data_IF_125326542640
#
_entry.id   IF_125326542640
#
_cell.length_a   1.000
_cell.length_b   1.000
_cell.length_c   1.000
_cell.angle_alpha   90.00
_cell.angle_beta   90.00
_cell.angle_gamma   90.00
#
_symmetry.space_group_name_H-M   'P 1'
#
loop_
_entity.id
_entity.type
_entity.pdbx_description
1 polymer ?
#
# COMPACT_ATOMS: atom_id res chain seq x y z
N UNK A 1 -19.54 46.58 -8.41
CA UNK A 1 -18.04 46.25 -7.91
C UNK A 1 -17.28 45.73 -6.77
N UNK A 2 -18.54 44.78 -6.01
CA UNK A 2 -18.30 43.49 -4.85
C UNK A 2 -18.50 42.22 -5.15
N UNK A 3 -18.52 42.34 -6.24
CA UNK A 3 -18.89 40.77 -6.36
C UNK A 3 -17.57 40.09 -7.07
N UNK A 4 -16.68 40.56 -7.35
CA UNK A 4 -15.38 39.91 -7.49
C UNK A 4 -14.52 39.46 -6.18
N UNK A 5 -15.11 40.30 -5.42
CA UNK A 5 -13.95 40.21 -3.86
C UNK A 5 -14.38 38.92 -2.70
N UNK A 6 -15.85 38.70 -3.64
CA UNK A 6 -16.66 37.10 -2.82
C UNK A 6 -16.59 36.27 -3.87
N UNK A 7 -15.81 36.22 -5.20
CA UNK A 7 -15.68 35.39 -5.48
C UNK A 7 -14.37 33.96 -4.97
N UNK A 8 -14.67 32.63 -4.22
CA UNK A 8 -14.07 31.60 -3.68
C UNK A 8 -13.13 31.68 -4.66
N UNK A 9 -11.81 32.29 -4.24
CA UNK A 9 -10.61 32.13 -5.32
C UNK A 9 -9.96 30.22 -4.82
N UNK A 10 -10.62 29.63 -4.15
CA UNK A 10 -10.19 27.88 -3.86
C UNK A 10 -11.17 27.62 -5.28
N UNK A 11 -10.48 28.08 -5.79
CA UNK A 11 -10.72 26.47 -7.20
C UNK A 11 -10.78 25.01 -6.64
N UNK A 12 -11.92 24.13 -6.82
CA UNK A 12 -11.57 22.94 -6.44
C UNK A 12 -10.41 22.32 -7.32
N UNK A 13 -9.26 22.03 -7.07
CA UNK A 13 -8.18 21.77 -7.85
C UNK A 13 -8.43 20.43 -8.75
N UNK A 14 -8.33 20.49 -10.22
CA UNK A 14 -8.92 19.73 -10.71
C UNK A 14 -7.75 18.36 -10.61
N UNK A 15 -8.77 17.41 -9.89
CA UNK A 15 -8.30 15.60 -9.66
C UNK A 15 -7.40 15.50 -10.69
N UNK A 16 -6.21 14.96 -10.04
CA UNK A 16 -5.07 14.39 -11.32
C UNK A 16 -5.72 13.48 -12.21
N UNK A 17 -6.58 12.67 -11.70
CA UNK A 17 -6.65 10.98 -12.50
C UNK A 17 -8.63 10.91 -12.33
N UNK A 18 -8.97 12.21 -11.98
CA UNK A 18 -10.53 11.93 -11.34
C UNK A 18 -10.93 10.71 -10.53
N UNK A 19 -10.14 9.92 -10.14
CA UNK A 19 -10.28 9.01 -8.66
C UNK A 19 -10.11 9.79 -7.75
N UNK A 20 -10.71 9.16 -6.53
CA UNK A 20 -10.66 9.36 -5.25
C UNK A 20 -9.30 8.80 -5.07
N UNK A 21 -8.47 9.17 -4.20
CA UNK A 21 -7.46 8.52 -3.48
C UNK A 21 -8.00 7.90 -2.45
N UNK A 22 -7.20 6.51 -1.56
CA UNK A 22 -7.67 5.80 -0.70
C UNK A 22 -6.97 6.03 0.49
N UNK A 23 -7.83 6.45 1.80
CA UNK A 23 -6.96 6.56 3.57
C UNK A 23 -5.64 5.87 3.35
N UNK A 24 -4.72 6.06 3.83
CA UNK A 24 -3.21 5.64 3.87
C UNK A 24 -3.51 4.27 4.98
N UNK A 25 -4.19 4.87 5.89
CA UNK A 25 -4.45 4.08 7.20
C UNK A 25 -5.54 2.71 6.36
N UNK A 26 -6.51 3.06 5.86
CA UNK A 26 -7.15 1.75 5.24
C UNK A 26 -6.36 0.57 4.56
N UNK A 27 -4.92 1.24 4.21
CA UNK A 27 -4.15 0.10 3.54
C UNK A 27 -3.26 -1.13 4.71
N UNK A 28 -3.94 -0.72 5.98
CA UNK A 28 -3.56 -1.87 6.58
C UNK A 28 -3.79 -2.95 6.65
N UNK A 29 -5.06 -3.58 6.24
CA UNK A 29 -6.35 -4.45 6.11
C UNK A 29 -5.50 -5.22 5.26
N UNK A 30 -5.23 -4.84 3.86
CA UNK A 30 -4.32 -5.69 2.65
C UNK A 30 -3.17 -6.04 3.07
N UNK A 31 -2.26 -5.22 3.67
CA UNK A 31 -1.10 -5.62 4.20
C UNK A 31 -0.97 -6.82 5.14
N UNK A 32 -1.87 -6.66 6.30
CA UNK A 32 -1.88 -7.76 7.50
C UNK A 32 -2.69 -9.11 6.51
N UNK A 33 -3.54 -8.85 5.60
CA UNK A 33 -4.02 -9.93 5.35
C UNK A 33 -3.30 -10.61 4.31
N UNK A 34 -2.63 -10.05 3.13
CA UNK A 34 -2.09 -10.45 2.08
C UNK A 34 -0.60 -10.39 1.56
N UNK A 35 -0.05 -9.69 2.63
CA UNK A 35 1.36 -9.69 2.65
C UNK A 35 1.98 -7.87 2.30
N UNK A 36 3.31 -8.35 1.68
CA UNK A 36 4.01 -6.82 1.08
C UNK A 36 3.46 -6.57 -0.44
N UNK A 37 2.94 -7.44 -1.28
CA UNK A 37 3.03 -7.09 -3.04
C UNK A 37 1.26 -6.69 -2.70
N UNK A 38 0.80 -6.89 -2.34
CA UNK A 38 -0.77 -6.79 -2.28
C UNK A 38 -0.86 -5.34 -1.69
N UNK A 39 -0.17 -4.88 -0.62
CA UNK A 39 0.01 -3.33 -0.15
C UNK A 39 0.69 -2.59 -0.71
N UNK A 40 2.02 -3.34 -1.42
CA UNK A 40 2.61 -2.11 -2.44
C UNK A 40 2.05 -2.18 -3.87
N UNK A 41 0.97 -2.66 -4.05
CA UNK A 41 0.36 -2.82 -5.08
C UNK A 41 -0.68 -1.48 -5.31
N UNK A 42 -1.08 -2.00 -4.27
CA UNK A 42 -2.08 -0.93 -4.10
C UNK A 42 -1.93 0.73 -3.41
N UNK A 43 -0.30 0.73 -2.79
CA UNK A 43 0.30 1.89 -2.20
C UNK A 43 0.45 2.73 -3.59
N UNK A 44 1.42 1.75 -4.98
CA UNK A 44 2.09 2.77 -5.86
C UNK A 44 0.69 3.07 -6.76
N UNK A 45 -0.55 2.31 -6.45
CA UNK A 45 -2.08 3.20 -7.23
C UNK A 45 -2.55 4.24 -6.62
N UNK A 46 -2.41 4.39 -5.38
CA UNK A 46 -2.97 5.28 -4.91
C UNK A 46 -1.94 6.46 -5.06
N UNK A 47 0.08 6.13 -5.18
CA UNK A 47 0.34 7.13 -5.04
C UNK A 47 0.27 8.11 -6.12
N UNK A 48 -0.13 7.05 -7.21
CA UNK A 48 -0.50 7.83 -8.88
C UNK A 48 -2.07 8.69 -8.29
N UNK A 49 -3.08 8.47 -8.11
CA UNK A 49 -4.04 9.04 -6.95
C UNK A 49 -3.66 10.16 -6.88
N UNK A 50 -3.16 10.15 -5.69
CA UNK A 50 -2.44 11.73 -4.91
C UNK A 50 -1.73 12.30 -5.66
N UNK A 51 -1.30 12.17 -6.91
CA UNK A 51 -0.12 12.58 -7.95
C UNK A 51 1.20 12.93 -7.16
N UNK A 52 1.87 11.99 -6.49
CA UNK A 52 3.19 11.64 -5.65
C UNK A 52 3.62 11.89 -7.12
N UNK A 53 5.24 12.01 -6.53
CA UNK A 53 6.29 12.69 -7.84
C UNK A 53 7.21 11.12 -8.39
N UNK A 54 7.77 10.66 -9.11
CA UNK A 54 8.04 9.53 -9.45
C UNK A 54 9.17 8.45 -8.44
N UNK A 55 9.63 10.00 -7.99
CA UNK A 55 10.84 9.46 -6.26
C UNK A 55 10.12 9.01 -5.75
N UNK A 56 8.77 9.18 -5.40
CA UNK A 56 8.13 9.06 -4.12
C UNK A 56 7.52 7.72 -4.44
N UNK A 57 7.37 7.23 -5.56
CA UNK A 57 6.00 5.95 -6.09
C UNK A 57 7.53 4.66 -6.15
N UNK A 58 8.76 5.18 -6.43
CA UNK A 58 9.83 4.79 -6.60
C UNK A 58 10.76 4.17 -5.20
N UNK A 59 10.57 4.98 -4.09
CA UNK A 59 10.35 4.83 -2.72
C UNK A 59 9.51 3.56 -2.03
N UNK A 60 8.12 3.81 -2.11
CA UNK A 60 7.26 3.01 -2.44
C UNK A 60 7.75 1.84 -3.01
N UNK A 61 7.88 1.38 -3.98
CA UNK A 61 8.41 0.38 -4.61
C UNK A 61 9.35 -0.42 -4.04
N UNK A 62 10.53 0.38 -4.08
CA UNK A 62 11.68 -0.23 -3.40
C UNK A 62 11.22 -0.75 -1.58
N UNK A 63 10.61 -0.39 -0.96
CA UNK A 63 10.66 -0.71 0.49
C UNK A 63 9.52 -2.21 0.16
N UNK A 64 8.21 -2.08 -0.94
CA UNK A 64 7.64 -3.12 -0.76
C UNK A 64 8.60 -4.62 -1.40
N UNK A 65 9.56 -4.38 -2.30
CA UNK A 65 10.78 -4.96 -2.62
C UNK A 65 11.24 -5.52 -1.97
N UNK A 66 11.66 -4.68 -1.09
CA UNK A 66 12.84 -5.05 0.50
C UNK A 66 11.76 -5.90 1.35
N UNK A 67 10.60 -5.10 2.18
CA UNK A 67 9.38 -6.48 2.69
C UNK A 67 9.58 -7.59 1.92
N UNK A 68 9.26 -7.78 0.89
CA UNK A 68 9.01 -8.74 0.21
C UNK A 68 10.25 -9.77 0.31
N UNK A 69 11.46 -9.04 -0.28
CA UNK A 69 12.43 -10.10 -0.27
C UNK A 69 12.81 -10.40 1.58
N UNK A 70 12.63 -9.72 1.92
CA UNK A 70 13.50 -9.50 3.58
C UNK A 70 11.59 -11.29 4.26
N UNK A 71 10.72 -11.24 3.53
CA UNK A 71 9.83 -12.27 3.91
C UNK A 71 10.26 -13.36 3.14
N UNK A 72 10.58 -13.37 1.89
CA UNK A 72 11.63 -14.64 2.05
C UNK A 72 12.53 -15.20 2.13
N UNK A 73 13.44 -14.35 2.29
CA UNK A 73 14.87 -14.57 2.91
C UNK A 73 14.30 -15.78 4.83
N UNK A 74 13.85 -14.72 5.04
CA UNK A 74 13.19 -15.28 7.04
C UNK A 74 12.77 -16.55 6.67
N UNK A 75 11.47 -16.41 5.62
CA UNK A 75 10.88 -17.75 5.85
C UNK A 75 11.77 -18.79 5.40
N UNK A 76 12.56 -18.68 4.27
CA UNK A 76 13.56 -20.31 3.39
C UNK A 76 14.70 -20.60 5.26
N UNK A 77 15.00 -19.30 5.82
CA UNK A 77 16.05 -19.53 6.56
C UNK A 77 15.79 -20.36 7.80
N UNK A 78 14.20 -19.80 7.69
CA UNK A 78 13.70 -20.53 9.78
C UNK A 78 12.87 -21.57 9.53
N UNK A 79 12.48 -21.75 7.96
CA UNK A 79 11.80 -23.43 7.57
C UNK A 79 12.41 -23.87 7.38
N UNK A 80 13.33 -23.68 6.92
CA UNK A 80 14.31 -25.15 6.57
C UNK A 80 14.69 -26.73 7.67
N UNK A 81 14.30 -26.19 8.76
CA UNK A 81 14.62 -27.32 9.83
C UNK A 81 13.77 -28.06 10.27
N UNK A 82 11.84 -27.82 9.98
CA UNK A 82 11.66 -28.97 10.69
C UNK A 82 10.13 -28.42 9.94
N UNK A 83 9.18 -29.52 9.45
CA UNK A 83 7.92 -28.70 9.12
C UNK A 83 6.63 -28.55 9.57
N UNK A 84 7.19 -28.03 11.07
CA UNK A 84 6.52 -27.32 11.85
C UNK A 84 5.49 -25.99 11.15
N UNK A 85 4.50 -26.20 10.63
CA UNK A 85 3.64 -24.67 9.92
C UNK A 85 3.29 -23.74 10.95
N UNK A 86 4.04 -23.46 11.45
CA UNK A 86 4.61 -22.29 12.60
C UNK A 86 3.96 -21.34 12.69
N UNK A 87 4.91 -20.04 12.09
CA UNK A 87 5.33 -18.41 11.79
C UNK A 87 5.29 -18.07 10.71
N UNK A 88 4.79 -18.90 9.39
CA UNK A 88 4.79 -18.31 8.16
C UNK A 88 4.03 -17.08 7.91
N UNK A 89 2.80 -17.19 8.23
CA UNK A 89 1.48 -16.04 8.74
C UNK A 89 2.22 -15.25 9.25
N UNK A 90 2.55 -15.11 10.64
CA UNK A 90 3.09 -14.11 11.67
C UNK A 90 4.32 -13.35 10.48
N UNK A 91 5.34 -14.00 10.64
CA UNK A 91 6.29 -13.22 9.24
C UNK A 91 5.88 -12.89 8.01
N UNK A 92 4.54 -12.95 7.72
CA UNK A 92 4.00 -12.62 6.15
C UNK A 92 3.10 -11.27 7.07
N UNK A 93 2.48 -11.36 7.59
CA UNK A 93 1.91 -10.15 8.29
C UNK A 93 2.97 -8.89 8.78
N UNK A 94 4.37 -9.08 9.51
CA UNK A 94 5.55 -8.08 9.94
C UNK A 94 5.96 -7.77 8.65
N UNK A 95 5.78 -8.84 7.74
CA UNK A 95 6.73 -7.96 6.15
C UNK A 95 5.85 -7.12 5.92
N UNK A 96 4.45 -7.22 5.46
CA UNK A 96 3.55 -6.59 5.39
C UNK A 96 3.23 -5.21 5.86
N UNK A 97 2.74 -5.61 7.36
CA UNK A 97 3.01 -4.28 7.99
C UNK A 97 4.03 -3.37 8.07
N UNK A 98 5.56 -3.84 7.96
CA UNK A 98 6.75 -2.81 7.63
C UNK A 98 6.51 -2.01 6.29
N UNK A 99 6.11 -2.53 5.37
CA UNK A 99 6.21 -2.76 4.10
C UNK A 99 4.46 -1.21 4.30
N UNK A 100 3.38 -1.60 4.90
CA UNK A 100 2.47 -0.45 5.14
C UNK A 100 2.86 0.80 6.25
N UNK A 101 3.35 0.46 6.79
CA UNK A 101 4.34 1.98 7.60
C UNK A 101 5.25 2.52 6.86
N UNK A 102 6.33 2.64 5.53
CA UNK A 102 7.18 2.92 4.69
C UNK A 102 6.19 3.69 3.67
N UNK A 103 4.81 2.86 3.35
CA UNK A 103 4.20 3.25 2.54
C UNK A 103 3.12 4.58 3.37
N UNK A 104 2.77 4.32 4.77
CA UNK A 104 2.26 5.49 5.35
C UNK A 104 2.82 6.40 5.67
N UNK A 105 4.42 6.57 6.21
CA UNK A 105 5.10 7.57 6.41
C UNK A 105 5.13 8.41 4.76
N UNK A 106 5.18 7.92 3.56
CA UNK A 106 5.33 8.74 1.99
C UNK A 106 3.90 9.49 2.18
N UNK A 107 2.96 8.77 2.19
CA UNK A 107 1.48 9.07 1.85
C UNK A 107 0.72 10.36 2.70
N UNK A 108 1.04 9.88 4.22
CA UNK A 108 -0.23 10.40 5.07
C UNK A 108 0.47 12.09 4.37
N UNK A 109 1.08 12.50 4.37
CA UNK A 109 1.29 13.99 4.57
C UNK A 109 0.29 14.57 3.37
N UNK A 110 0.96 13.57 1.80
CA UNK A 110 -0.01 13.78 0.80
C UNK A 110 -1.73 14.21 0.93
N UNK A 111 -1.85 12.84 1.47
CA UNK A 111 -2.92 12.59 1.91
C UNK A 111 -4.02 13.88 2.87
N UNK A 112 -3.52 13.93 3.70
CA UNK A 112 -3.38 15.13 4.81
C UNK A 112 -4.16 16.78 3.86
N UNK A 113 -2.69 16.86 3.15
CA UNK A 113 -3.38 18.04 2.22
C UNK A 113 -4.45 17.52 1.16
N UNK A 114 -4.70 16.52 0.94
CA UNK A 114 -5.94 16.08 0.27
C UNK A 114 -7.21 16.49 0.76
N UNK A 115 -7.23 16.09 2.18
CA UNK A 115 -8.54 16.22 2.94
C UNK A 115 -8.70 17.60 3.19
N UNK A 116 -7.94 18.32 3.75
CA UNK A 116 -7.62 19.75 3.92
C UNK A 116 -8.25 21.10 2.84
N UNK A 117 -8.29 20.02 1.49
CA UNK A 117 -8.39 20.66 0.41
C UNK A 117 -10.12 20.11 0.26
N UNK A 118 -10.80 19.61 0.61
CA UNK A 118 -12.28 19.03 0.79
C UNK A 118 -12.21 17.47 0.29
N UNK A 119 -11.17 17.25 -0.25
CA UNK A 119 -11.26 16.03 -0.89
C UNK A 119 -11.39 15.03 0.10
N UNK A 120 -12.50 14.19 -0.43
CA UNK A 120 -13.38 12.81 0.16
C UNK A 120 -12.18 11.39 0.14
N UNK A 121 -12.10 10.36 0.95
CA UNK A 121 -11.76 8.94 0.76
C UNK A 121 -12.46 8.44 0.20
N UNK A 122 -11.74 7.75 -1.49
CA UNK A 122 -12.42 6.56 -1.99
C UNK A 122 -12.70 5.41 -1.35
N UNK A 123 -13.58 4.77 -1.36
CA UNK A 123 -13.75 3.55 -1.08
C UNK A 123 -12.68 2.24 -1.19
N UNK A 124 -11.89 1.78 -0.52
CA UNK A 124 -10.79 0.64 -0.42
C UNK A 124 -11.41 -0.73 -0.98
N UNK A 125 -12.37 -1.15 -0.62
CA UNK A 125 -13.00 -2.34 -0.17
C UNK A 125 -12.87 -3.33 -1.59
N UNK A 126 -13.09 -3.50 -2.17
CA UNK A 126 -13.43 -3.69 -3.44
C UNK A 126 -11.83 -4.16 -4.17
N UNK A 127 -10.92 -2.71 -4.45
CA UNK A 127 -9.73 -3.21 -4.88
C UNK A 127 -8.58 -3.83 -3.82
N UNK A 128 -8.83 -3.94 -2.46
CA UNK A 128 -8.37 -4.29 -1.83
C UNK A 128 -8.45 -5.85 -1.72
N UNK A 129 -9.86 -6.45 -1.92
CA UNK A 129 -9.85 -7.49 -1.68
C UNK A 129 -9.64 -8.58 -2.96
N UNK A 130 -9.67 -7.66 -4.38
CA UNK A 130 -9.57 -8.13 -4.92
C UNK A 130 -6.93 -8.53 -5.08
N UNK A 131 -6.81 -7.50 -4.41
CA UNK A 131 -5.65 -7.56 -4.51
C UNK A 131 -4.91 -8.69 -3.74
N UNK A 132 -5.74 -8.46 -2.50
CA UNK A 132 -5.54 -9.22 -1.35
C UNK A 132 -5.41 -11.25 -2.19
N UNK A 133 -6.97 -11.28 -2.54
CA UNK A 133 -6.77 -12.77 -2.94
C UNK A 133 -5.85 -12.71 -4.43
N UNK A 134 -5.41 -12.16 -5.31
CA UNK A 134 -4.72 -12.57 -6.63
C UNK A 134 -2.94 -12.33 -5.78
N UNK A 135 -2.51 -11.05 -5.28
CA UNK A 135 -1.59 -10.67 -5.36
C UNK A 135 -0.77 -11.78 -4.28
N UNK A 136 -1.78 -11.64 -3.06
CA UNK A 136 -1.61 -11.87 -1.64
C UNK A 136 -1.32 -13.85 -2.41
N UNK A 137 -2.17 -14.24 -2.71
CA UNK A 137 -2.49 -15.82 -3.43
C UNK A 137 -0.88 -15.87 -4.14
N UNK A 138 -0.75 -15.40 -4.90
CA UNK A 138 0.59 -15.23 -5.89
C UNK A 138 2.39 -14.96 -4.99
N UNK A 139 2.10 -13.87 -3.91
CA UNK A 139 3.15 -13.89 -2.58
C UNK A 139 3.31 -15.33 -1.92
N UNK A 140 2.17 -15.64 -1.89
CA UNK A 140 1.91 -16.95 -0.76
C UNK A 140 2.65 -18.69 -1.90
N UNK A 141 2.21 -18.54 -3.09
CA UNK A 141 3.10 -19.83 -4.06
C UNK A 141 4.73 -19.07 -4.09
N UNK A 142 4.85 -17.74 -4.26
CA UNK A 142 6.24 -18.14 -4.36
C UNK A 142 6.84 -18.29 -2.82
N UNK A 143 6.82 -17.77 -1.72
CA UNK A 143 6.79 -18.01 -0.81
C UNK A 143 7.26 -19.63 -0.53
N UNK A 144 5.82 -20.74 -1.25
CA UNK A 144 5.83 -21.72 -0.71
C UNK A 144 6.92 -22.46 -1.68
N UNK A 145 6.99 -21.88 -2.88
CA UNK A 145 8.05 -22.55 -4.26
C UNK A 145 9.18 -22.50 -3.81
N UNK A 146 9.91 -21.34 -2.82
CA UNK A 146 11.11 -21.18 -2.34
C UNK A 146 11.73 -21.50 -1.19
N UNK A 147 10.82 -21.66 -0.24
CA UNK A 147 10.76 -22.41 0.99
C UNK A 147 10.46 -23.94 0.78
N UNK A 148 10.30 -24.34 0.22
CA UNK A 148 9.67 -26.10 0.06
C UNK A 148 11.00 -26.99 -1.02
N UNK A 149 11.76 -25.79 -1.87
CA UNK A 149 12.91 -26.82 -2.76
C UNK A 149 14.01 -26.48 -2.12
#
# INVERSE_FOLDING_TARGET
>A
MADELFRPTISPTARPDGRQPWRPSSLVYPALLGGAAPVTALALVNARRLGLPGRARAAVLGAGLAALAARVLVTALVLDDDGSRGPGRLIGALAGGLAWLAVSATQKGAFRGYEMRGGEAGSLWGPAVLAVLVLGFAEALLVLTVAGA
#
